data_IF_939161728979
#
_entry.id   IF_939161728979
#
_cell.length_a   1.000
_cell.length_b   1.000
_cell.length_c   1.000
_cell.angle_alpha   90.00
_cell.angle_beta   90.00
_cell.angle_gamma   90.00
#
_symmetry.space_group_name_H-M   'P 1'
#
loop_
_entity.id
_entity.type
_entity.pdbx_description
1 polymer ?
#
# COMPACT_ATOMS: atom_id res chain seq x y z
N UNK A 1 10.03 -14.80 7.86
CA UNK A 1 9.01 -14.44 7.32
C UNK A 1 9.07 -13.92 6.21
N UNK A 2 8.35 -13.94 5.41
CA UNK A 2 8.33 -13.14 4.21
C UNK A 2 7.20 -11.89 4.28
N UNK A 3 8.46 -10.64 4.18
CA UNK A 3 7.26 -9.32 4.53
C UNK A 3 7.50 -9.06 2.80
N UNK A 4 6.44 -8.06 2.21
CA UNK A 4 6.45 -7.73 1.01
C UNK A 4 7.49 -6.87 0.75
N UNK A 5 7.99 -7.19 -0.42
CA UNK A 5 8.84 -5.90 -0.92
C UNK A 5 8.45 -4.85 -1.56
N UNK A 6 9.43 -3.61 -1.41
CA UNK A 6 9.08 -2.67 -1.99
C UNK A 6 8.12 -2.18 -3.25
N UNK A 7 9.13 -3.45 -4.20
CA UNK A 7 8.40 -3.74 -5.76
C UNK A 7 7.19 -4.05 -5.90
N UNK A 8 6.42 -4.68 -4.72
CA UNK A 8 5.12 -5.08 -4.53
C UNK A 8 4.24 -3.97 -3.57
N UNK A 9 4.71 -3.65 -3.09
CA UNK A 9 4.00 -2.69 -2.19
C UNK A 9 4.06 -1.72 -3.50
N UNK A 10 5.10 -0.84 -4.09
CA UNK A 10 5.01 0.14 -4.93
C UNK A 10 4.05 -0.20 -6.19
N UNK A 11 3.87 -1.90 -6.67
CA UNK A 11 3.07 -2.03 -7.58
C UNK A 11 1.34 -1.90 -7.05
N UNK A 12 1.03 -1.94 -6.07
CA UNK A 12 -0.43 -1.86 -5.03
C UNK A 12 -1.33 -0.21 -5.13
N UNK A 13 0.39 0.34 -4.34
CA UNK A 13 0.26 1.46 -4.17
C UNK A 13 -0.27 2.39 -5.22
N UNK A 14 0.87 2.00 -6.53
CA UNK A 14 0.23 3.08 -7.91
C UNK A 14 -0.79 2.36 -8.56
N UNK A 15 -1.46 0.90 -8.60
CA UNK A 15 -2.52 0.24 -8.86
C UNK A 15 -3.91 1.26 -8.27
N UNK A 16 -3.40 1.51 -6.78
CA UNK A 16 -4.26 1.72 -5.72
C UNK A 16 -4.59 3.42 -6.08
N UNK A 17 -3.82 4.02 -6.46
CA UNK A 17 -3.69 5.48 -6.97
C UNK A 17 -4.38 5.59 -8.15
N UNK A 18 -4.62 5.04 -9.44
CA UNK A 18 -5.15 4.99 -10.46
C UNK A 18 -6.31 4.66 -10.67
N UNK A 19 -6.87 4.50 -9.65
CA UNK A 19 -8.76 4.35 -8.79
C UNK A 19 -8.80 6.16 -8.33
N UNK A 20 -8.23 6.65 -8.21
CA UNK A 20 -8.57 8.31 -7.76
C UNK A 20 -8.06 9.65 -8.98
N UNK A 21 -6.98 9.00 -9.63
CA UNK A 21 -5.86 10.24 -10.03
C UNK A 21 -5.36 9.14 -11.34
N UNK A 22 -5.07 9.96 -12.25
CA UNK A 22 -3.71 9.92 -13.40
C UNK A 22 -2.57 9.77 -12.89
N UNK A 23 -1.52 9.08 -12.95
CA UNK A 23 -0.25 9.11 -12.49
C UNK A 23 0.83 10.11 -13.50
N UNK A 24 1.30 10.88 -13.01
CA UNK A 24 3.01 11.62 -13.83
C UNK A 24 3.37 10.60 -13.81
N UNK A 25 4.63 11.07 -15.25
CA UNK A 25 5.28 10.01 -15.57
C UNK A 25 6.40 9.50 -14.30
N UNK A 26 6.85 10.64 -13.44
CA UNK A 26 7.49 9.73 -12.36
C UNK A 26 6.53 10.20 -11.04
N UNK A 27 5.88 8.65 -10.95
CA UNK A 27 4.39 8.72 -9.86
C UNK A 27 5.05 8.83 -8.59
N UNK A 28 6.69 8.60 -8.41
CA UNK A 28 7.06 8.32 -6.80
C UNK A 28 7.09 9.66 -5.84
N UNK A 29 7.87 10.70 -6.89
CA UNK A 29 7.32 12.17 -6.99
C UNK A 29 6.04 12.74 -6.51
N UNK A 30 5.02 12.03 -6.62
CA UNK A 30 3.70 12.59 -6.97
C UNK A 30 2.64 13.05 -5.18
N UNK A 31 2.50 14.10 -5.14
CA UNK A 31 2.20 15.00 -3.97
C UNK A 31 0.60 13.96 -3.91
N UNK A 32 0.13 13.59 -2.15
CA UNK A 32 -1.17 13.62 -1.80
C UNK A 32 -1.62 14.70 -1.57
N UNK A 33 -1.12 16.36 -1.85
CA UNK A 33 -1.49 17.25 -1.45
C UNK A 33 -2.52 18.04 -1.97
N UNK A 34 -2.64 17.25 -3.81
CA UNK A 34 -3.49 17.46 -4.88
C UNK A 34 -5.15 16.97 -4.48
N UNK A 35 -4.95 15.69 -3.65
CA UNK A 35 -6.37 14.81 -3.58
C UNK A 35 -7.11 15.32 -2.40
N UNK A 36 -8.29 15.77 -2.49
CA UNK A 36 -9.31 15.85 -1.60
C UNK A 36 -9.40 14.50 -0.38
N UNK A 37 -10.47 15.06 0.33
CA UNK A 37 -10.56 13.71 1.64
C UNK A 37 -10.83 12.72 0.93
N UNK A 38 -11.77 12.59 0.16
CA UNK A 38 -12.72 11.76 -0.22
C UNK A 38 -11.90 10.59 -1.28
N UNK A 39 -10.87 11.43 -1.87
CA UNK A 39 -9.81 10.64 -2.55
C UNK A 39 -8.89 10.00 -1.78
N UNK A 40 -8.78 10.72 -0.83
CA UNK A 40 -7.60 10.22 -0.07
C UNK A 40 -8.19 8.99 0.61
N UNK A 41 -9.79 9.01 1.41
CA UNK A 41 -10.16 7.56 1.76
C UNK A 41 -10.09 6.90 0.63
N UNK A 42 -10.98 6.91 -0.59
CA UNK A 42 -11.35 5.48 -1.67
C UNK A 42 -9.75 5.57 -1.81
N UNK A 43 -8.21 6.02 -1.98
CA UNK A 43 -7.63 5.40 -2.22
C UNK A 43 -6.92 4.52 -0.78
N UNK A 44 -6.88 5.13 0.04
CA UNK A 44 -6.61 4.39 1.64
C UNK A 44 -6.90 2.74 1.88
N UNK A 45 -8.67 2.49 1.36
CA UNK A 45 -9.44 1.91 1.50
C UNK A 45 -8.97 0.77 -0.20
N UNK A 46 -8.64 1.13 -1.29
CA UNK A 46 -8.30 0.50 -2.40
C UNK A 46 -7.03 0.06 -2.09
N UNK A 47 -6.15 0.57 -1.13
CA UNK A 47 -4.69 0.06 -0.99
C UNK A 47 -4.69 -1.14 0.10
N UNK A 48 -6.08 -0.84 1.18
CA UNK A 48 -5.59 -1.60 2.39
C UNK A 48 -6.19 -2.73 1.51
N UNK A 49 -7.46 -3.07 0.40
CA UNK A 49 -7.93 -4.04 0.09
C UNK A 49 -6.78 -4.92 -1.09
N UNK A 50 -6.18 -4.14 -1.65
CA UNK A 50 -4.97 -4.82 -2.83
C UNK A 50 -3.95 -5.11 -2.10
N UNK A 51 -3.63 -5.03 -0.44
CA UNK A 51 -2.66 -5.45 0.09
C UNK A 51 -2.85 -6.78 0.83
N UNK A 52 -4.42 -7.07 1.32
CA UNK A 52 -5.16 -8.03 1.88
C UNK A 52 -5.43 -9.12 0.57
N UNK A 53 -5.16 -8.94 -0.37
CA UNK A 53 -5.42 -9.80 -1.86
C UNK A 53 -4.36 -10.25 -2.22
N UNK A 54 -2.97 -10.12 -2.21
CA UNK A 54 -1.51 -10.30 -2.39
C UNK A 54 -1.63 -11.47 -1.72
N UNK A 55 -0.90 -12.78 -1.90
CA UNK A 55 -0.97 -14.00 -1.21
C UNK A 55 0.45 -14.19 -0.68
N UNK A 56 -0.11 -14.27 0.49
CA UNK A 56 0.83 -14.56 1.71
C UNK A 56 1.86 -15.60 0.91
N UNK A 57 3.06 -15.15 1.16
CA UNK A 57 4.07 -16.06 0.76
C UNK A 57 5.04 -16.50 1.95
N UNK A 58 5.30 -17.83 2.19
CA UNK A 58 5.96 -19.14 3.57
C UNK A 58 7.54 -18.63 2.98
N UNK A 59 8.52 -18.79 3.59
CA UNK A 59 9.87 -18.94 3.41
C UNK A 59 10.07 -20.18 2.27
N UNK A 60 9.24 -21.01 1.99
CA UNK A 60 9.76 -21.92 1.08
C UNK A 60 9.42 -21.37 -0.38
N UNK A 61 8.64 -19.90 -0.63
CA UNK A 61 7.96 -19.57 -1.47
C UNK A 61 6.74 -20.23 -2.25
N UNK A 62 5.89 -21.17 -1.83
CA UNK A 62 4.65 -21.34 -1.48
C UNK A 62 3.65 -20.37 -0.82
N UNK A 63 2.80 -20.14 -1.90
CA UNK A 63 1.55 -19.52 -1.03
C UNK A 63 0.92 -20.25 0.13
N UNK A 64 0.51 -19.34 1.24
CA UNK A 64 -0.53 -19.73 2.14
C UNK A 64 -1.56 -19.13 2.38
N UNK A 65 -3.01 -19.58 2.80
CA UNK A 65 -4.12 -19.02 2.94
C UNK A 65 -4.10 -19.01 4.74
N UNK A 66 -2.58 -19.31 5.43
CA UNK A 66 -3.29 -19.23 6.66
C UNK A 66 -2.65 -17.86 7.30
N UNK A 67 -1.91 -16.97 6.43
CA UNK A 67 -2.03 -15.47 6.52
C UNK A 67 -2.03 -14.45 5.70
N UNK A 68 -2.23 -13.42 6.19
CA UNK A 68 -2.61 -12.35 4.98
C UNK A 68 -1.26 -11.23 5.36
N UNK A 69 -1.03 -10.43 4.68
CA UNK A 69 -0.25 -9.10 5.06
C UNK A 69 -1.43 -8.18 5.35
N UNK A 70 -1.18 -7.37 6.65
CA UNK A 70 -2.02 -6.09 7.56
C UNK A 70 -0.94 -4.76 7.46
N UNK A 71 -1.67 -3.58 6.91
CA UNK A 71 -1.59 -2.33 7.33
C UNK A 71 -2.24 -1.39 8.33
N UNK A 72 -1.59 -0.94 9.39
CA UNK A 72 -2.55 0.01 10.20
C UNK A 72 -3.21 0.95 9.11
N UNK A 73 -3.24 1.33 8.25
CA UNK A 73 -3.78 2.38 7.75
C UNK A 73 -4.94 3.32 8.14
N UNK A 74 -4.75 4.42 8.51
CA UNK A 74 -5.70 5.38 9.34
C UNK A 74 -6.34 6.20 8.43
N UNK A 75 -6.98 7.41 8.34
CA UNK A 75 -7.55 8.75 7.23
C UNK A 75 -6.29 9.65 7.29
N UNK A 76 -5.87 9.88 8.34
CA UNK A 76 -4.65 10.80 8.61
C UNK A 76 -3.34 10.67 8.33
N UNK A 77 -2.98 8.98 7.36
CA UNK A 77 -1.96 8.28 7.31
C UNK A 77 -1.62 8.83 6.12
N UNK A 78 -2.75 9.74 5.53
CA UNK A 78 -1.79 10.07 3.85
C UNK A 78 -1.14 11.61 4.08
N UNK A 79 -1.47 11.89 5.62
CA UNK A 79 -1.17 13.88 6.27
C UNK A 79 0.16 13.03 6.70
N UNK A 80 0.95 12.13 6.95
CA UNK A 80 2.21 11.82 7.24
C UNK A 80 3.18 11.56 5.82
N UNK A 81 2.42 11.18 4.77
CA UNK A 81 3.31 11.33 3.54
C UNK A 81 3.44 12.42 2.49
N UNK A 82 4.40 12.88 2.22
CA UNK A 82 4.36 14.38 1.39
C UNK A 82 4.28 13.73 -0.06
N UNK A 83 4.89 12.55 -0.16
CA UNK A 83 5.03 11.66 -1.35
C UNK A 83 4.73 10.34 -1.48
N UNK A 84 4.71 9.51 -2.82
CA UNK A 84 3.87 8.52 -2.85
C UNK A 84 5.37 7.59 -2.44
N UNK A 85 6.51 7.66 -2.61
CA UNK A 85 7.68 7.13 -2.16
C UNK A 85 7.84 7.39 -0.65
N UNK A 86 7.14 8.24 0.04
CA UNK A 86 7.34 8.08 1.46
C UNK A 86 5.98 7.39 2.06
N UNK A 87 5.01 7.42 1.21
CA UNK A 87 4.11 6.57 1.64
C UNK A 87 4.15 4.97 1.15
N UNK A 88 5.17 4.59 0.84
CA UNK A 88 5.79 3.08 -0.06
C UNK A 88 6.30 2.58 1.17
N UNK A 89 7.52 3.38 1.73
CA UNK A 89 8.68 3.44 2.19
C UNK A 89 7.93 3.49 3.79
N UNK A 90 6.83 3.93 4.32
CA UNK A 90 5.98 4.07 5.26
C UNK A 90 5.44 2.49 5.38
N UNK A 91 4.72 1.93 4.30
CA UNK A 91 4.29 0.57 4.48
C UNK A 91 5.26 -0.57 4.47
N UNK A 92 6.37 -0.19 3.72
CA UNK A 92 7.48 -1.23 3.78
C UNK A 92 8.17 -1.14 5.73
N UNK A 93 7.95 -0.23 6.29
CA UNK A 93 8.60 -0.09 7.84
C UNK A 93 7.02 -0.67 9.10
N UNK A 94 5.61 -0.46 8.08
CA UNK A 94 4.59 -0.73 8.93
C UNK A 94 4.07 -1.92 8.71
N UNK A 95 4.24 -2.52 7.86
CA UNK A 95 3.74 -3.67 7.32
C UNK A 95 3.64 -4.83 8.56
N UNK A 96 2.74 -5.52 8.52
CA UNK A 96 3.03 -6.58 9.60
C UNK A 96 1.82 -8.42 8.82
N UNK A 97 2.36 -9.27 9.43
CA UNK A 97 1.82 -10.53 8.64
C UNK A 97 1.07 -11.10 10.10
N UNK A 98 -0.36 -10.81 9.74
CA UNK A 98 -1.52 -11.60 10.70
C UNK A 98 -1.79 -13.21 10.54
N UNK A 99 -1.79 -13.89 11.20
CA UNK A 99 -2.38 -15.21 11.05
C UNK A 99 -3.26 -15.83 11.08
N UNK A 100 -3.89 -16.79 11.33
CA UNK A 100 -5.60 -17.24 11.06
C UNK A 100 -5.42 -17.96 11.76
#
# INVERSE_FOLDING_TARGET
MALLTRTQIKTVVLKSLKTIADLPEDPEAATFAAFDNFQKHVFLSTLKGQINALPYYMNDGSTSYLAYYNINLTPDSTDEWPTVADCIDWIIENQRVVYL
#
